data_IF_339516576128
#
_entry.id   IF_339516576128
#
_cell.length_a   1.000
_cell.length_b   1.000
_cell.length_c   1.000
_cell.angle_alpha   90.00
_cell.angle_beta   90.00
_cell.angle_gamma   90.00
#
_symmetry.space_group_name_H-M   'P 1'
#
loop_
_entity.id
_entity.type
_entity.pdbx_description
1 polymer ?
#
# COMPACT_ATOMS: atom_id res chain seq x y z
N UNK A 1 -48.13 -45.52 -16.87
CA UNK A 1 -47.06 -45.75 -17.06
C UNK A 1 -46.11 -44.14 -16.54
N UNK A 2 -46.04 -44.08 -15.07
CA UNK A 2 -45.39 -43.57 -14.57
C UNK A 2 -44.02 -44.19 -13.48
N UNK A 3 -43.60 -44.10 -13.75
CA UNK A 3 -42.26 -44.67 -12.80
C UNK A 3 -41.91 -43.48 -11.96
N UNK A 4 -42.71 -43.31 -10.45
CA UNK A 4 -41.59 -42.77 -9.40
C UNK A 4 -40.40 -43.63 -9.40
N UNK A 5 -39.28 -42.74 -8.74
CA UNK A 5 -38.56 -43.50 -8.58
C UNK A 5 -37.39 -42.34 -8.28
N UNK A 6 -37.55 -41.73 -6.90
CA UNK A 6 -36.12 -41.26 -6.33
C UNK A 6 -35.92 -41.58 -4.91
N UNK A 7 -35.80 -42.59 -4.54
CA UNK A 7 -35.39 -43.09 -2.95
C UNK A 7 -34.02 -42.87 -2.92
N UNK A 8 -33.68 -41.59 -1.83
CA UNK A 8 -32.23 -41.42 -1.36
C UNK A 8 -32.42 -41.65 0.44
N UNK A 9 -32.38 -42.76 0.72
CA UNK A 9 -32.36 -43.25 2.00
C UNK A 9 -31.06 -42.70 2.65
N UNK A 10 -31.61 -41.16 3.43
CA UNK A 10 -30.70 -40.64 4.11
C UNK A 10 -30.34 -40.83 5.57
N UNK A 11 -29.39 -41.79 6.27
CA UNK A 11 -29.44 -42.24 7.54
C UNK A 11 -29.62 -40.87 8.59
N UNK A 12 -30.73 -42.24 9.50
CA UNK A 12 -30.89 -40.79 10.93
C UNK A 12 -29.48 -40.93 11.42
N UNK A 13 -29.27 -39.22 11.29
CA UNK A 13 -28.80 -38.45 12.33
C UNK A 13 -29.51 -37.30 12.84
N UNK A 14 -30.40 -36.77 12.98
CA UNK A 14 -31.11 -35.60 13.50
C UNK A 14 -30.47 -34.06 14.08
N UNK A 15 -29.13 -34.22 12.85
CA UNK A 15 -28.93 -32.75 13.11
C UNK A 15 -29.76 -31.73 11.61
N UNK A 16 -30.13 -30.74 12.97
CA UNK A 16 -31.39 -29.59 11.93
C UNK A 16 -30.13 -29.13 11.10
N UNK A 17 -30.27 -29.50 10.00
CA UNK A 17 -29.30 -28.54 8.96
C UNK A 17 -30.40 -27.49 8.40
N UNK A 18 -29.47 -26.64 9.20
CA UNK A 18 -29.85 -25.01 9.04
C UNK A 18 -29.79 -24.69 7.50
N UNK A 19 -30.69 -24.80 6.97
CA UNK A 19 -30.65 -24.41 4.97
C UNK A 19 -30.40 -22.89 4.90
N UNK A 20 -29.08 -23.01 4.06
CA UNK A 20 -28.13 -21.55 4.66
C UNK A 20 -29.36 -20.26 3.58
N UNK A 21 -29.20 -19.28 4.38
CA UNK A 21 -30.27 -18.30 3.49
C UNK A 21 -29.95 -18.04 1.63
N UNK A 22 -30.68 -18.14 1.44
CA UNK A 22 -30.89 -17.84 -0.15
C UNK A 22 -30.16 -16.14 -0.02
N UNK A 23 -29.20 -16.10 -0.71
CA UNK A 23 -28.38 -14.34 -1.10
C UNK A 23 -29.31 -13.72 -1.96
N UNK A 24 -30.19 -13.11 -0.77
CA UNK A 24 -31.43 -12.11 -1.41
C UNK A 24 -30.49 -10.80 -1.35
N UNK A 25 -29.93 -10.25 -2.37
CA UNK A 25 -29.72 -9.37 -2.71
C UNK A 25 -29.84 -8.04 -2.70
N UNK A 26 -30.54 -7.49 -1.02
CA UNK A 26 -31.21 -6.35 -1.21
C UNK A 26 -29.97 -5.18 -1.25
N UNK A 27 -30.26 -3.91 -1.40
CA UNK A 27 -29.89 -2.59 -1.71
C UNK A 27 -28.59 -2.68 0.24
N UNK A 28 -29.58 -2.67 1.09
CA UNK A 28 -28.75 -2.83 2.33
C UNK A 28 -27.51 -4.02 2.54
N UNK A 29 -28.16 -5.13 2.04
CA UNK A 29 -27.15 -6.51 1.58
C UNK A 29 -26.13 -5.80 1.13
N UNK A 30 -26.35 -5.34 -0.14
CA UNK A 30 -24.94 -4.69 -1.07
C UNK A 30 -23.97 -3.87 -0.51
N UNK A 31 -24.87 -2.96 0.54
CA UNK A 31 -24.12 -1.45 1.12
C UNK A 31 -22.99 -2.65 2.20
N UNK A 32 -23.77 -3.46 2.94
CA UNK A 32 -22.73 -4.54 3.82
C UNK A 32 -22.07 -4.97 2.90
N UNK A 33 -22.05 -5.40 2.50
CA UNK A 33 -20.93 -6.39 1.18
C UNK A 33 -19.73 -5.77 1.42
N UNK A 34 -20.23 -4.62 0.61
CA UNK A 34 -19.33 -3.38 -0.14
C UNK A 34 -18.18 -2.97 1.07
N UNK A 35 -18.63 -2.37 2.24
CA UNK A 35 -18.40 -1.75 3.56
C UNK A 35 -17.40 -3.28 4.27
N UNK A 36 -17.59 -4.73 3.83
CA UNK A 36 -16.76 -5.54 4.71
C UNK A 36 -15.94 -5.37 3.56
N UNK A 37 -15.55 -5.94 2.09
CA UNK A 37 -15.06 -6.16 1.47
C UNK A 37 -13.96 -4.67 1.36
N UNK A 38 -14.38 -3.23 1.76
CA UNK A 38 -13.90 -2.58 1.56
C UNK A 38 -12.89 -2.45 3.14
N UNK A 39 -13.23 -2.83 4.24
CA UNK A 39 -12.54 -3.42 5.62
C UNK A 39 -11.38 -4.06 5.44
N UNK A 40 -11.96 -5.42 5.00
CA UNK A 40 -10.80 -6.17 4.83
C UNK A 40 -9.77 -5.96 3.79
N UNK A 41 -9.87 -5.52 2.35
CA UNK A 41 -9.00 -4.90 1.61
C UNK A 41 -8.09 -3.73 2.73
N UNK A 42 -8.67 -3.06 3.28
CA UNK A 42 -7.72 -2.31 4.40
C UNK A 42 -6.46 -2.98 5.35
N UNK A 43 -7.47 -4.18 5.82
CA UNK A 43 -6.72 -4.58 6.74
C UNK A 43 -5.71 -5.57 5.82
N UNK A 44 -5.83 -5.77 4.78
CA UNK A 44 -4.65 -6.43 4.28
C UNK A 44 -3.87 -5.74 3.75
N UNK A 45 -3.88 -4.31 3.10
CA UNK A 45 -2.73 -3.20 2.30
C UNK A 45 -1.95 -2.80 4.15
N UNK A 46 -2.49 -2.73 5.16
CA UNK A 46 -1.97 -1.98 5.48
C UNK A 46 -1.21 -3.37 7.13
N UNK A 47 -1.61 -4.68 7.00
CA UNK A 47 -0.58 -5.76 7.64
C UNK A 47 0.57 -6.04 6.61
N UNK A 48 0.24 -5.56 5.37
CA UNK A 48 1.66 -6.45 4.44
C UNK A 48 2.64 -5.36 4.44
N UNK A 49 4.27 -5.87 4.57
CA UNK A 49 5.15 -5.12 4.20
C UNK A 49 5.83 -5.54 2.86
N UNK A 50 6.11 -4.33 2.05
CA UNK A 50 7.03 -4.44 0.99
C UNK A 50 8.59 -5.20 1.06
N UNK A 51 8.97 -6.55 0.42
CA UNK A 51 10.47 -7.03 0.87
C UNK A 51 10.73 -8.00 1.72
N UNK A 52 8.95 -7.88 2.70
CA UNK A 52 9.23 -8.79 3.56
C UNK A 52 7.94 -9.99 3.29
N UNK A 53 6.84 -9.19 3.36
CA UNK A 53 5.37 -10.52 2.59
C UNK A 53 5.06 -10.41 1.64
N UNK A 54 5.85 -9.31 0.92
CA UNK A 54 5.37 -9.52 -0.88
C UNK A 54 6.50 -8.69 -1.50
N UNK A 55 6.67 -9.06 -2.53
CA UNK A 55 7.55 -7.80 -3.58
C UNK A 55 8.09 -8.86 -4.46
N UNK A 56 9.08 -8.33 -5.35
CA UNK A 56 9.35 -8.98 -6.73
C UNK A 56 10.69 -9.91 -6.51
N UNK A 57 10.17 -11.21 -6.98
CA UNK A 57 10.77 -11.98 -6.91
C UNK A 57 11.81 -12.08 -8.55
N UNK A 58 13.45 -12.38 -8.30
CA UNK A 58 14.32 -12.41 -9.87
C UNK A 58 13.58 -13.08 -10.69
N UNK A 59 13.24 -12.51 -11.63
CA UNK A 59 12.99 -13.28 -13.37
C UNK A 59 11.23 -13.46 -13.01
N UNK A 60 11.01 -11.83 -12.36
CA UNK A 60 8.99 -12.18 -12.36
C UNK A 60 9.00 -10.56 -12.95
N UNK A 61 8.00 -10.60 -13.56
CA UNK A 61 7.56 -8.92 -14.28
C UNK A 61 6.52 -8.01 -12.54
N UNK A 62 6.20 -8.97 -12.11
CA UNK A 62 5.33 -8.21 -11.12
C UNK A 62 5.38 -9.26 -9.89
N UNK A 63 5.30 -8.06 -8.61
CA UNK A 63 5.42 -8.08 -7.42
C UNK A 63 4.06 -9.84 -7.17
N UNK A 64 4.59 -10.56 -6.08
CA UNK A 64 4.16 -11.83 -5.84
C UNK A 64 3.94 -11.45 -3.98
N UNK A 65 2.90 -12.04 -3.80
CA UNK A 65 2.85 -12.93 -2.47
C UNK A 65 3.89 -13.72 -2.25
N UNK A 66 4.32 -13.57 -0.49
CA UNK A 66 5.03 -14.44 -0.27
C UNK A 66 4.47 -15.29 0.71
N UNK A 67 5.02 -16.60 1.20
CA UNK A 67 4.53 -17.56 2.17
C UNK A 67 4.64 -16.84 3.72
N UNK A 68 5.70 -15.71 3.63
CA UNK A 68 5.32 -14.86 4.92
C UNK A 68 4.20 -13.81 5.01
N UNK A 69 4.05 -13.58 4.18
CA UNK A 69 2.45 -13.19 3.96
C UNK A 69 1.02 -13.67 3.86
N UNK A 70 1.14 -14.68 3.33
CA UNK A 70 0.12 -15.52 3.45
C UNK A 70 0.00 -15.83 5.04
N UNK A 71 0.83 -16.38 5.69
CA UNK A 71 0.53 -16.64 6.98
C UNK A 71 -0.47 -15.20 7.72
N UNK A 72 0.69 -14.03 7.62
CA UNK A 72 0.42 -12.91 8.17
C UNK A 72 -1.62 -12.67 7.89
N UNK A 73 -2.04 -12.90 6.59
CA UNK A 73 -2.94 -12.72 6.03
C UNK A 73 -3.89 -13.34 7.10
N UNK A 74 -3.20 -15.10 7.26
CA UNK A 74 -4.17 -16.18 8.09
C UNK A 74 -4.28 -15.69 9.84
N UNK A 75 -3.19 -15.03 10.07
CA UNK A 75 -3.56 -14.46 11.47
C UNK A 75 -3.99 -12.77 11.54
N UNK A 76 -4.09 -12.01 10.61
CA UNK A 76 -4.62 -11.09 10.87
C UNK A 76 -6.32 -11.27 10.50
N UNK A 77 -6.82 -12.46 9.95
CA UNK A 77 -8.00 -12.67 9.99
C UNK A 77 -8.71 -13.29 11.20
N UNK A 78 -7.80 -14.21 11.85
CA UNK A 78 -7.99 -14.66 12.76
C UNK A 78 -8.32 -16.57 12.50
N UNK A 79 -7.82 -16.67 11.19
CA UNK A 79 -7.57 -18.13 10.61
C UNK A 79 -6.81 -19.30 10.42
N UNK A 80 -6.79 -20.05 10.05
CA UNK A 80 -5.71 -21.42 10.55
C UNK A 80 -5.69 -22.18 9.43
N UNK A 81 -4.68 -22.82 8.60
CA UNK A 81 -4.91 -23.80 7.76
C UNK A 81 -4.78 -25.19 7.95
N UNK A 82 -5.66 -26.14 7.40
CA UNK A 82 -5.78 -27.34 7.00
C UNK A 82 -5.18 -27.76 5.88
N UNK A 83 -4.23 -29.13 5.57
CA UNK A 83 -3.84 -29.38 4.73
C UNK A 83 -4.36 -30.83 4.31
N UNK A 84 -4.96 -30.76 2.96
CA UNK A 84 -5.76 -31.99 2.68
C UNK A 84 -4.34 -32.33 1.24
N UNK A 85 -3.96 -33.74 1.55
CA UNK A 85 -3.32 -34.37 0.15
C UNK A 85 -4.36 -34.54 -0.80
N UNK A 86 -4.53 -33.95 -2.09
CA UNK A 86 -5.27 -34.48 -3.14
C UNK A 86 -4.83 -35.47 -3.91
N UNK A 87 -3.55 -35.47 -4.35
CA UNK A 87 -2.85 -36.33 -5.22
C UNK A 87 -1.15 -36.12 -4.67
N UNK A 88 -1.03 -37.82 -4.75
CA UNK A 88 0.33 -38.07 -4.18
C UNK A 88 0.73 -39.48 -5.72
N UNK A 89 2.04 -39.57 -6.23
CA UNK A 89 2.86 -40.05 -7.19
C UNK A 89 3.79 -40.07 -7.04
N UNK A 90 4.45 -41.05 -6.62
CA UNK A 90 5.82 -41.72 -6.49
C UNK A 90 6.31 -42.83 -7.31
N UNK A 91 6.39 -43.00 -8.78
CA UNK A 91 6.82 -43.55 -9.20
C UNK A 91 7.66 -43.55 -10.10
N UNK A 92 8.57 -44.14 -10.76
CA UNK A 92 9.57 -44.06 -11.95
C UNK A 92 10.60 -42.90 -11.57
N UNK A 93 10.77 -42.83 -10.20
CA UNK A 93 11.71 -41.11 -10.32
C UNK A 93 10.81 -39.84 -10.64
N UNK A 94 9.27 -40.07 -10.63
CA UNK A 94 8.65 -39.18 -10.84
C UNK A 94 8.03 -38.52 -8.92
N UNK A 95 8.22 -37.35 -8.40
CA UNK A 95 7.29 -37.03 -7.52
C UNK A 95 6.37 -36.18 -7.91
N UNK A 96 5.20 -36.67 -7.47
CA UNK A 96 4.29 -35.06 -8.03
C UNK A 96 3.17 -35.26 -6.69
N UNK A 97 2.85 -34.46 -6.21
CA UNK A 97 2.40 -33.65 -5.06
C UNK A 97 1.00 -32.77 -5.35
N UNK A 98 0.12 -32.50 -4.88
CA UNK A 98 -1.19 -31.59 -5.53
C UNK A 98 -1.80 -31.66 -3.94
N UNK A 99 -1.80 -30.65 -3.40
CA UNK A 99 -2.02 -30.32 -2.08
C UNK A 99 -3.48 -29.34 -2.17
N UNK A 100 -4.28 -29.33 -1.04
CA UNK A 100 -5.21 -28.16 -0.88
C UNK A 100 -5.60 -27.71 0.76
N UNK A 101 -5.13 -26.03 0.82
CA UNK A 101 -5.11 -25.84 1.86
C UNK A 101 -6.52 -25.43 2.59
N UNK A 102 -6.88 -25.43 2.89
CA UNK A 102 -8.20 -25.35 3.97
C UNK A 102 -8.25 -23.87 4.91
N UNK A 103 -8.98 -22.99 4.54
CA UNK A 103 -8.63 -21.95 5.43
C UNK A 103 -9.53 -21.47 6.53
N UNK A 104 -9.87 -21.99 7.41
CA UNK A 104 -10.69 -22.22 8.49
C UNK A 104 -10.57 -20.77 9.61
N UNK A 105 -11.90 -20.18 10.05
CA UNK A 105 -11.86 -19.54 10.59
C UNK A 105 -11.90 -19.94 12.28
N UNK A 106 -11.22 -19.52 12.95
CA UNK A 106 -11.23 -19.89 14.15
C UNK A 106 -12.31 -19.19 15.51
N UNK A 107 -12.88 -18.38 14.61
CA UNK A 107 -14.40 -18.05 15.44
C UNK A 107 -15.72 -19.22 14.99
N UNK A 108 -15.55 -19.04 13.50
CA UNK A 108 -16.61 -20.15 13.30
C UNK A 108 -16.58 -21.39 12.94
N UNK A 109 -15.35 -21.50 12.80
CA UNK A 109 -15.32 -23.27 12.46
C UNK A 109 -15.55 -23.44 10.74
N UNK A 110 -15.70 -22.56 9.92
CA UNK A 110 -16.01 -22.64 8.48
C UNK A 110 -14.89 -22.40 7.93
N UNK A 111 -15.17 -22.81 6.59
CA UNK A 111 -13.99 -22.97 5.49
C UNK A 111 -14.37 -21.32 4.63
N UNK A 112 -13.68 -20.51 4.97
CA UNK A 112 -13.39 -18.97 4.44
C UNK A 112 -12.48 -18.99 3.03
N UNK A 113 -11.75 -20.02 2.90
CA UNK A 113 -11.30 -19.83 1.58
C UNK A 113 -10.48 -21.37 1.40
N UNK A 114 -9.88 -21.33 0.10
CA UNK A 114 -9.61 -22.56 -0.49
C UNK A 114 -8.52 -22.65 -1.47
N UNK A 115 -7.07 -22.95 -1.07
CA UNK A 115 -5.63 -22.96 -2.06
C UNK A 115 -5.72 -24.04 -2.40
N UNK A 116 -4.88 -24.35 -4.28
CA UNK A 116 -4.38 -25.63 -4.79
C UNK A 116 -2.78 -25.44 -4.97
N UNK A 117 -2.45 -25.94 -4.30
CA UNK A 117 -1.09 -26.12 -4.79
C UNK A 117 -0.21 -27.64 -4.93
N UNK A 118 0.65 -27.01 -6.33
CA UNK A 118 1.29 -28.78 -6.80
C UNK A 118 2.61 -28.11 -7.20
N UNK A 119 3.64 -29.82 -6.93
CA UNK A 119 5.03 -29.59 -7.11
C UNK A 119 5.24 -30.77 -7.38
N UNK A 120 6.30 -30.80 -8.85
CA UNK A 120 6.74 -32.29 -8.88
C UNK A 120 7.82 -32.07 -9.80
N UNK A 121 8.85 -33.62 -9.80
CA UNK A 121 10.04 -33.17 -10.67
C UNK A 121 9.96 -33.00 -12.19
N UNK A 122 8.98 -33.01 -12.70
CA UNK A 122 8.71 -32.21 -13.98
C UNK A 122 9.08 -31.10 -14.10
N UNK A 123 8.90 -30.31 -13.10
CA UNK A 123 9.01 -29.01 -13.15
C UNK A 123 10.81 -28.91 -13.59
N UNK A 124 11.40 -27.97 -14.08
CA UNK A 124 12.67 -28.02 -14.92
C UNK A 124 13.86 -27.76 -13.68
N UNK A 125 13.48 -26.64 -12.44
CA UNK A 125 13.95 -26.86 -11.67
C UNK A 125 14.28 -27.56 -10.39
N UNK A 126 13.58 -28.62 -10.40
CA UNK A 126 13.62 -29.95 -9.20
C UNK A 126 14.01 -31.06 -9.85
N UNK A 127 13.69 -30.90 -11.40
CA UNK A 127 13.93 -32.12 -12.59
C UNK A 127 15.91 -32.17 -12.72
N UNK A 128 16.07 -30.59 -12.86
CA UNK A 128 17.80 -30.42 -13.10
C UNK A 128 18.62 -29.83 -11.70
N UNK A 129 20.21 -30.09 -11.41
CA UNK A 129 20.89 -30.10 -11.12
C UNK A 129 22.39 -29.11 -11.72
N UNK A 130 22.62 -27.75 -10.95
CA UNK A 130 23.86 -27.91 -12.23
C UNK A 130 25.24 -28.57 -11.14
N UNK A 131 25.88 -28.84 -12.46
CA UNK A 131 27.16 -29.40 -11.98
C UNK A 131 28.33 -29.13 -11.80
N UNK A 132 29.82 -29.18 -11.19
CA UNK A 132 31.06 -28.71 -12.30
C UNK A 132 31.50 -30.36 -12.94
N UNK A 133 31.83 -31.18 -12.09
CA UNK A 133 31.84 -32.61 -13.08
C UNK A 133 31.22 -33.37 -12.40
N UNK A 134 30.40 -33.89 -14.12
CA UNK A 134 28.96 -34.62 -13.83
C UNK A 134 30.33 -36.35 -13.90
N UNK A 135 30.83 -36.40 -14.53
CA UNK A 135 32.15 -37.35 -14.33
C UNK A 135 31.69 -38.54 -12.85
N UNK A 136 31.60 -37.23 -11.79
CA UNK A 136 31.86 -38.18 -10.84
C UNK A 136 30.46 -39.05 -10.19
N UNK A 137 29.37 -38.34 -11.21
CA UNK A 137 27.66 -38.89 -10.80
C UNK A 137 27.42 -40.51 -11.64
N UNK A 138 28.92 -40.92 -12.60
CA UNK A 138 29.01 -41.71 -13.10
C UNK A 138 28.55 -41.52 -15.30
N UNK A 139 28.24 -40.12 -15.37
CA UNK A 139 28.02 -40.02 -16.82
C UNK A 139 29.39 -39.90 -17.96
N UNK A 140 29.45 -40.84 -18.78
CA UNK A 140 30.51 -41.18 -19.70
C UNK A 140 30.92 -39.71 -20.94
N UNK A 141 32.20 -39.75 -21.37
CA UNK A 141 32.14 -38.60 -21.83
C UNK A 141 31.55 -38.31 -23.10
N UNK A 142 30.94 -39.38 -23.98
CA UNK A 142 29.76 -38.87 -24.70
C UNK A 142 28.70 -38.53 -24.12
N UNK A 143 28.50 -38.75 -22.83
CA UNK A 143 27.05 -37.76 -22.53
C UNK A 143 27.07 -36.49 -21.81
N UNK A 144 28.03 -36.09 -21.36
CA UNK A 144 28.60 -35.16 -20.98
C UNK A 144 28.90 -34.20 -22.12
N UNK A 145 29.03 -34.55 -23.31
CA UNK A 145 29.38 -33.77 -24.87
C UNK A 145 27.77 -33.17 -25.07
N UNK A 146 26.65 -34.08 -24.45
CA UNK A 146 25.63 -33.52 -24.86
C UNK A 146 24.63 -32.87 -23.92
N UNK A 147 24.90 -32.75 -22.40
CA UNK A 147 24.66 -32.02 -21.59
C UNK A 147 24.80 -30.66 -21.58
N UNK A 148 24.06 -29.64 -21.36
CA UNK A 148 23.54 -28.17 -21.82
C UNK A 148 24.86 -27.73 -20.91
N UNK A 149 25.56 -26.92 -20.91
CA UNK A 149 26.17 -26.37 -20.15
C UNK A 149 25.85 -24.65 -20.02
N UNK A 150 26.25 -24.24 -18.56
CA UNK A 150 26.02 -22.68 -17.91
C UNK A 150 27.17 -22.08 -18.69
N UNK A 151 26.78 -20.99 -19.19
CA UNK A 151 27.41 -19.99 -19.87
C UNK A 151 28.69 -19.20 -18.67
N UNK A 152 27.98 -18.60 -17.96
CA UNK A 152 28.43 -18.21 -16.45
C UNK A 152 29.31 -18.89 -15.66
N UNK A 153 29.45 -20.16 -15.28
CA UNK A 153 30.14 -20.99 -14.35
C UNK A 153 30.84 -21.89 -15.11
N UNK A 154 30.17 -22.18 -16.43
CA UNK A 154 30.73 -23.37 -16.96
C UNK A 154 30.19 -24.72 -16.24
N UNK A 155 28.95 -25.05 -15.47
CA UNK A 155 28.51 -26.01 -14.90
C UNK A 155 27.97 -26.74 -15.94
N UNK A 156 27.12 -28.73 -15.82
CA UNK A 156 26.81 -29.29 -16.65
C UNK A 156 25.63 -29.34 -15.99
N UNK A 157 24.18 -29.43 -16.50
CA UNK A 157 23.00 -29.88 -16.08
C UNK A 157 22.64 -31.04 -16.09
N UNK A 158 22.67 -31.34 -15.18
CA UNK A 158 22.26 -32.80 -14.94
C UNK A 158 20.87 -33.69 -14.15
N UNK A 159 20.52 -34.74 -14.37
CA UNK A 159 19.23 -35.50 -13.61
C UNK A 159 19.53 -34.94 -12.30
N UNK A 160 18.83 -34.57 -11.58
CA UNK A 160 19.20 -34.42 -10.04
C UNK A 160 19.02 -36.19 -9.30
N UNK A 161 19.98 -36.33 -8.78
CA UNK A 161 20.76 -37.54 -8.49
C UNK A 161 20.11 -37.78 -7.15
N UNK A 162 19.59 -36.59 -6.19
CA UNK A 162 19.09 -36.71 -4.35
C UNK A 162 17.58 -36.52 -4.68
N UNK A 163 16.98 -37.73 -5.07
CA UNK A 163 15.66 -38.14 -4.95
C UNK A 163 15.08 -38.31 -4.18
N UNK A 164 15.28 -38.63 -2.67
CA UNK A 164 14.95 -38.64 -1.49
C UNK A 164 14.70 -37.23 -0.87
N UNK A 165 15.73 -36.25 -0.84
CA UNK A 165 15.79 -35.50 -0.71
C UNK A 165 14.26 -34.36 -1.26
N UNK A 166 13.97 -34.65 -2.82
CA UNK A 166 13.32 -34.28 -3.49
C UNK A 166 11.87 -34.29 -2.56
N UNK A 167 11.45 -35.12 -2.17
CA UNK A 167 9.72 -35.41 -1.95
C UNK A 167 9.75 -34.42 -0.71
N UNK A 168 10.03 -34.54 0.73
CA UNK A 168 9.42 -33.50 1.27
C UNK A 168 9.89 -32.21 0.79
N UNK A 169 11.29 -31.75 -0.06
CA UNK A 169 11.08 -30.39 -0.47
C UNK A 169 9.73 -29.88 -1.07
N UNK A 170 9.31 -31.41 -2.14
CA UNK A 170 8.04 -30.95 -3.20
C UNK A 170 7.02 -30.60 -2.37
N UNK A 171 6.56 -31.39 -1.27
CA UNK A 171 5.42 -31.54 -0.59
C UNK A 171 5.39 -30.55 -0.05
N UNK A 172 6.46 -29.78 0.88
CA UNK A 172 6.86 -28.34 1.15
C UNK A 172 6.37 -27.48 0.50
N UNK A 173 6.86 -27.30 -0.65
CA UNK A 173 6.73 -26.47 -2.15
C UNK A 173 5.23 -26.41 -1.85
N UNK A 174 4.57 -27.84 -2.63
CA UNK A 174 2.95 -27.64 -2.94
C UNK A 174 2.28 -27.00 -1.88
N UNK A 175 2.72 -27.45 -0.29
CA UNK A 175 1.79 -27.03 0.40
C UNK A 175 2.04 -25.27 0.84
N UNK A 176 3.23 -24.63 0.70
CA UNK A 176 3.48 -22.95 0.46
C UNK A 176 2.48 -22.43 -0.74
N UNK A 177 2.63 -23.17 -2.15
CA UNK A 177 2.02 -22.70 -3.19
C UNK A 177 0.50 -22.58 -2.48
N UNK A 178 -0.39 -23.67 -2.17
CA UNK A 178 -1.60 -23.86 -1.84
C UNK A 178 -2.19 -22.99 -0.58
N UNK A 179 -1.61 -22.50 0.35
CA UNK A 179 -1.50 -21.38 1.18
C UNK A 179 -1.39 -20.11 0.47
N UNK A 180 -0.82 -19.86 -0.46
CA UNK A 180 -0.33 -18.41 -1.02
C UNK A 180 -1.63 -18.46 -1.95
N UNK A 181 -1.81 -19.44 -2.36
CA UNK A 181 -3.20 -19.71 -3.19
C UNK A 181 -4.43 -19.32 -2.36
N UNK A 182 -4.89 -19.86 -0.99
CA UNK A 182 -6.04 -20.13 -0.40
C UNK A 182 -5.81 -18.62 0.07
N UNK A 183 -4.58 -17.61 0.69
CA UNK A 183 -5.00 -16.31 0.88
C UNK A 183 -5.61 -15.72 0.02
N UNK A 184 -5.42 -15.53 -1.47
CA UNK A 184 -5.77 -15.26 -2.54
C UNK A 184 -7.34 -15.07 -2.44
N UNK A 185 -7.75 -16.17 -2.46
CA UNK A 185 -9.34 -16.66 -2.28
C UNK A 185 -10.41 -16.12 -1.37
N UNK A 186 -9.78 -15.65 -0.38
CA UNK A 186 -10.09 -15.17 0.57
C UNK A 186 -11.07 -13.76 0.35
N UNK A 187 -11.95 -13.04 1.35
CA UNK A 187 -12.88 -12.18 0.96
C UNK A 187 -12.20 -10.99 1.15
N UNK A 188 -12.09 -10.36 0.01
CA UNK A 188 -11.34 -8.80 -0.20
C UNK A 188 -9.61 -9.13 -0.56
N UNK A 189 -9.36 -10.26 -0.33
CA UNK A 189 -8.08 -10.29 -0.11
C UNK A 189 -6.81 -10.15 -1.45
N UNK A 190 -8.04 -10.93 -2.79
CA UNK A 190 -7.06 -10.97 -4.06
C UNK A 190 -7.79 -9.31 -4.35
N UNK A 191 -8.65 -8.42 -4.36
CA UNK A 191 -8.48 -7.01 -4.60
C UNK A 191 -7.47 -6.57 -4.10
N UNK A 192 -7.22 -6.62 -2.62
CA UNK A 192 -6.66 -5.82 -2.17
C UNK A 192 -4.60 -5.92 -2.83
N UNK A 193 -4.83 -7.20 -2.66
CA UNK A 193 -3.10 -7.69 -3.37
C UNK A 193 -3.05 -7.02 -5.10
N UNK A 194 -4.08 -7.33 -5.51
CA UNK A 194 -4.20 -6.65 -7.14
C UNK A 194 -3.70 -5.02 -7.07
N UNK A 195 -4.65 -4.34 -6.31
CA UNK A 195 -4.24 -3.20 -5.63
C UNK A 195 -2.84 -2.54 -5.28
N UNK A 196 -2.16 -3.93 -4.68
CA UNK A 196 -0.54 -3.46 -4.38
C UNK A 196 0.16 -3.84 -5.08
N UNK A 197 -0.15 -4.78 -6.05
CA UNK A 197 0.83 -5.23 -6.70
C UNK A 197 0.78 -4.40 -7.82
N UNK A 198 -0.17 -4.05 -8.51
CA UNK A 198 -0.49 -2.88 -9.23
C UNK A 198 -0.29 -1.73 -8.92
N UNK A 199 1.59 -1.38 -8.71
CA UNK A 199 2.08 -0.45 -8.99
C UNK A 199 1.74 -0.22 -10.95
N UNK A 200 1.08 1.63 -10.98
CA UNK A 200 1.12 2.13 -12.09
C UNK A 200 1.98 1.70 -13.48
N UNK A 201 2.71 1.17 -13.64
CA UNK A 201 3.87 0.55 -14.57
C UNK A 201 3.27 0.82 -15.83
N UNK A 202 3.33 1.95 -16.15
CA UNK A 202 2.89 2.40 -17.87
C UNK A 202 4.50 2.69 -18.30
N UNK A 203 4.69 1.30 -18.57
CA UNK A 203 6.58 1.29 -19.15
C UNK A 203 7.02 -0.14 -19.79
N UNK A 204 6.91 0.14 -20.97
CA UNK A 204 7.46 -1.33 -21.56
C UNK A 204 9.08 -1.67 -20.76
N UNK A 205 8.96 -3.58 -20.56
CA UNK A 205 10.30 -3.45 -20.31
C UNK A 205 11.24 -4.12 -21.05
N UNK A 206 12.67 -3.75 -20.56
CA UNK A 206 13.75 -4.08 -21.50
C UNK A 206 14.40 -5.39 -21.51
N UNK A 207 14.80 -6.15 -21.92
CA UNK A 207 15.55 -7.55 -21.51
C UNK A 207 17.24 -7.39 -21.02
N UNK A 208 17.52 -5.98 -20.22
CA UNK A 208 18.78 -5.53 -19.70
C UNK A 208 18.25 -4.64 -18.41
N UNK A 209 18.05 -5.24 -17.19
CA UNK A 209 18.19 -5.17 -16.05
C UNK A 209 18.11 -3.73 -14.90
N UNK A 210 18.13 -2.91 -15.93
CA UNK A 210 18.20 -1.48 -15.02
C UNK A 210 16.16 -0.23 -15.72
N UNK A 211 15.32 -0.38 -14.91
CA UNK A 211 14.42 0.37 -15.29
C UNK A 211 14.33 1.58 -15.43
N UNK A 212 13.57 2.24 -17.07
CA UNK A 212 13.73 3.58 -17.48
C UNK A 212 13.02 4.09 -16.18
N UNK A 213 13.56 5.40 -15.12
CA UNK A 213 12.51 5.50 -14.63
C UNK A 213 11.77 7.08 -15.33
N UNK A 214 10.34 6.99 -13.97
CA UNK A 214 9.39 7.67 -14.84
C UNK A 214 9.74 8.86 -14.61
N UNK A 215 10.59 9.94 -15.01
CA UNK A 215 10.74 11.00 -14.85
C UNK A 215 9.76 12.20 -15.22
N UNK A 216 9.00 12.23 -16.18
CA UNK A 216 7.63 12.66 -16.46
C UNK A 216 6.81 12.33 -15.31
N UNK A 217 6.75 11.55 -15.17
CA UNK A 217 5.40 11.67 -14.08
C UNK A 217 6.04 12.34 -12.52
N UNK A 218 7.12 12.56 -12.16
CA UNK A 218 8.08 13.20 -10.97
C UNK A 218 7.97 14.40 -11.55
N UNK A 219 8.23 14.78 -12.56
CA UNK A 219 8.77 16.34 -13.02
C UNK A 219 7.00 16.77 -12.67
N UNK A 220 5.71 16.10 -13.63
CA UNK A 220 4.59 16.52 -13.62
C UNK A 220 4.40 17.35 -12.06
N UNK A 221 4.63 16.54 -11.32
CA UNK A 221 3.83 16.44 -9.93
C UNK A 221 4.68 17.86 -8.97
N UNK A 222 5.94 18.01 -9.64
CA UNK A 222 6.91 19.13 -8.97
C UNK A 222 6.34 20.60 -9.62
N UNK A 223 6.08 20.26 -10.76
CA UNK A 223 5.64 21.55 -11.86
C UNK A 223 4.13 21.77 -11.14
N UNK A 224 3.51 20.75 -10.65
CA UNK A 224 2.17 21.09 -9.75
C UNK A 224 2.05 21.60 -8.73
N UNK A 225 3.37 21.41 -8.01
CA UNK A 225 3.72 22.25 -6.90
C UNK A 225 4.65 24.15 -6.62
N UNK A 226 4.25 24.50 -8.56
CA UNK A 226 5.26 25.11 -8.72
C UNK A 226 6.65 25.46 -8.40
N UNK A 227 7.34 24.41 -8.45
CA UNK A 227 8.93 24.29 -7.67
C UNK A 227 9.42 24.19 -9.22
N UNK A 228 11.13 24.51 -9.50
CA UNK A 228 11.64 24.75 -10.37
C UNK A 228 12.08 23.15 -10.20
N UNK A 229 13.06 22.58 -11.30
CA UNK A 229 14.25 21.73 -11.05
C UNK A 229 15.20 22.16 -9.99
N UNK A 230 15.57 23.24 -10.53
CA UNK A 230 16.73 23.91 -9.41
C UNK A 230 15.87 23.80 -7.67
N UNK A 231 14.97 24.03 -7.76
CA UNK A 231 14.33 23.89 -6.15
C UNK A 231 14.49 22.96 -5.56
N UNK A 232 14.10 21.50 -6.95
CA UNK A 232 13.57 20.01 -6.18
C UNK A 232 14.52 19.93 -5.96
N UNK A 233 16.10 20.22 -6.48
CA UNK A 233 17.26 19.67 -6.22
C UNK A 233 18.01 20.29 -4.91
N UNK A 234 17.57 21.38 -4.92
CA UNK A 234 17.99 22.01 -3.27
C UNK A 234 17.60 21.76 -1.80
N UNK A 235 15.63 21.70 -2.30
CA UNK A 235 15.36 20.40 -1.43
C UNK A 235 15.41 19.40 -0.65
N UNK A 236 16.24 18.58 -1.98
CA UNK A 236 16.79 17.05 -2.02
C UNK A 236 18.38 16.60 -1.42
N UNK A 237 19.20 18.14 -1.48
CA UNK A 237 20.28 18.64 -1.06
C UNK A 237 21.20 17.26 -1.73
N UNK A 238 20.68 17.56 -3.34
CA UNK A 238 21.48 17.30 -4.44
C UNK A 238 21.84 17.49 -5.98
N UNK A 239 22.93 17.93 -6.33
CA UNK A 239 23.35 18.27 -7.81
C UNK A 239 22.15 17.95 -9.03
N UNK A 240 21.72 16.52 -8.64
CA UNK A 240 21.03 15.93 -9.86
C UNK A 240 20.01 14.82 -8.85
N UNK A 241 18.91 14.20 -9.82
CA UNK A 241 18.14 13.31 -9.50
C UNK A 241 18.74 12.04 -9.45
N UNK A 242 19.35 12.01 -10.54
CA UNK A 242 20.46 10.78 -10.83
C UNK A 242 21.40 10.49 -9.77
N UNK A 243 22.11 11.44 -9.01
CA UNK A 243 22.83 11.12 -7.77
C UNK A 243 21.42 10.82 -6.36
N UNK A 244 20.75 11.44 -6.59
CA UNK A 244 19.71 10.90 -5.63
C UNK A 244 19.64 9.39 -5.66
N UNK A 245 19.32 8.65 -6.73
CA UNK A 245 18.96 7.58 -7.16
C UNK A 245 19.83 6.82 -7.00
N UNK A 246 21.29 6.81 -7.49
CA UNK A 246 22.76 6.40 -7.35
C UNK A 246 22.98 6.56 -5.98
N UNK A 247 22.57 7.03 -5.18
CA UNK A 247 22.96 6.96 -3.54
C UNK A 247 21.54 6.38 -2.89
N UNK A 248 20.67 5.51 -3.74
CA UNK A 248 20.01 4.35 -3.40
C UNK A 248 18.61 4.70 -2.58
N UNK A 249 18.36 6.33 -3.10
CA UNK A 249 17.03 6.92 -3.05
C UNK A 249 15.98 6.79 -4.90
N UNK A 250 14.70 6.93 -4.07
CA UNK A 250 13.49 6.42 -5.06
C UNK A 250 12.99 7.78 -5.09
N UNK A 251 12.43 7.86 -6.89
CA UNK A 251 11.90 9.07 -6.88
C UNK A 251 10.55 9.07 -5.96
N UNK A 252 9.85 8.54 -5.18
CA UNK A 252 8.99 8.80 -4.52
C UNK A 252 9.71 9.17 -3.03
N UNK A 253 10.29 8.65 -2.56
CA UNK A 253 11.11 8.93 -1.26
C UNK A 253 11.47 10.62 -1.77
N UNK A 254 12.01 10.78 -3.03
CA UNK A 254 12.29 12.23 -3.34
C UNK A 254 11.08 13.09 -3.23
N UNK A 255 10.47 12.91 -3.29
CA UNK A 255 8.94 13.64 -3.57
C UNK A 255 8.48 14.05 -2.21
N UNK A 256 8.85 12.79 -1.35
CA UNK A 256 7.63 12.91 -0.25
C UNK A 256 9.08 13.90 0.70
N UNK A 257 10.56 13.63 0.39
CA UNK A 257 11.53 14.67 1.16
C UNK A 257 11.05 15.68 0.49
N UNK A 258 10.73 16.61 -0.35
CA UNK A 258 10.24 18.13 -1.03
C UNK A 258 9.18 18.24 -0.34
N UNK A 259 8.12 17.57 -0.31
CA UNK A 259 6.68 17.94 0.24
C UNK A 259 6.87 17.97 1.54
N UNK A 260 7.79 17.37 2.30
CA UNK A 260 8.09 17.49 3.57
C UNK A 260 8.66 18.88 3.91
N UNK A 261 9.85 19.48 2.99
CA UNK A 261 10.52 20.34 3.00
C UNK A 261 9.99 21.79 2.75
N UNK A 262 8.94 21.30 1.79
CA UNK A 262 7.85 22.40 1.50
C UNK A 262 6.75 22.79 2.77
N UNK A 263 6.52 22.00 3.43
CA UNK A 263 5.71 21.97 4.67
C UNK A 263 6.52 23.14 5.50
N UNK A 264 7.32 22.06 5.87
CA UNK A 264 8.58 23.07 7.02
C UNK A 264 8.82 24.51 6.59
N UNK A 265 8.83 24.62 5.39
CA UNK A 265 9.16 26.40 5.10
C UNK A 265 8.32 27.14 5.06
N UNK A 266 6.95 26.69 4.88
CA UNK A 266 5.61 27.53 4.94
C UNK A 266 5.78 27.45 6.38
N UNK A 267 5.42 26.49 7.34
CA UNK A 267 5.70 26.48 8.72
C UNK A 267 6.49 28.02 9.21
N UNK A 268 7.86 27.65 8.84
CA UNK A 268 8.71 28.70 9.38
C UNK A 268 8.71 29.87 8.65
N UNK A 269 8.15 29.53 8.03
CA UNK A 269 7.28 31.70 7.03
C UNK A 269 6.41 31.93 7.59
N UNK A 270 5.46 31.14 8.43
CA UNK A 270 4.61 31.31 9.55
C UNK A 270 4.79 31.82 10.42
N UNK A 271 6.37 31.12 11.03
CA UNK A 271 6.65 31.72 12.12
C UNK A 271 7.61 32.62 12.56
N UNK A 272 8.25 33.18 11.45
CA UNK A 272 8.96 34.22 11.14
C UNK A 272 7.94 35.57 10.99
N UNK A 273 6.87 35.23 10.57
CA UNK A 273 5.99 36.08 10.17
C UNK A 273 5.29 36.25 11.82
N UNK A 274 5.39 36.01 13.12
CA UNK A 274 5.07 35.67 14.21
C UNK A 274 5.70 36.41 15.30
N UNK A 275 7.23 36.74 14.51
CA UNK A 275 8.47 37.33 15.69
C UNK A 275 8.40 38.69 15.62
N UNK A 276 8.36 39.30 14.57
CA UNK A 276 8.71 40.66 14.77
C UNK A 276 6.74 41.73 15.06
N UNK A 277 6.86 41.37 16.00
CA UNK A 277 6.04 42.40 16.34
C UNK A 277 6.43 44.05 16.78
N UNK A 278 6.53 44.70 15.39
CA UNK A 278 6.84 45.75 15.28
C UNK A 278 5.67 46.62 16.22
N UNK A 279 5.58 47.61 16.64
CA UNK A 279 4.67 48.51 16.99
C UNK A 279 3.64 48.75 15.99
N UNK A 280 2.26 48.45 15.69
CA UNK A 280 1.66 49.00 14.64
C UNK A 280 2.40 50.30 14.46
N UNK A 281 2.46 50.63 13.18
CA UNK A 281 2.60 52.27 12.81
C UNK A 281 1.34 53.21 13.23
N UNK A 282 1.45 54.36 13.83
CA UNK A 282 0.18 55.32 14.16
C UNK A 282 -0.38 55.48 12.96
N UNK A 283 -1.61 55.07 12.76
CA UNK A 283 -3.04 55.07 11.20
C UNK A 283 -3.61 56.44 11.65
N UNK A 284 -3.60 57.30 11.28
CA UNK A 284 -4.95 58.32 11.19
C UNK A 284 -6.54 58.41 10.34
N UNK A 285 -7.23 58.96 10.75
CA UNK A 285 -8.63 58.76 10.06
C UNK A 285 -8.31 58.60 8.39
N UNK A 286 -7.90 59.59 7.97
CA UNK A 286 -7.44 59.89 6.54
C UNK A 286 -7.12 58.67 5.69
N UNK A 287 -6.08 57.35 6.31
CA UNK A 287 -6.11 56.13 5.44
C UNK A 287 -7.18 55.21 5.33
N UNK A 288 -8.56 55.93 6.04
CA UNK A 288 -9.46 54.52 5.73
C UNK A 288 -10.52 54.96 5.42
N UNK A 289 -10.65 55.25 3.72
CA UNK A 289 -11.71 56.14 2.72
C UNK A 289 -12.83 55.05 2.46
N UNK A 290 -12.33 53.53 2.97
CA UNK A 290 -13.43 52.69 2.58
C UNK A 290 -13.19 51.28 3.20
N UNK A 291 -14.08 50.49 2.89
CA UNK A 291 -13.75 49.18 3.59
C UNK A 291 -12.40 48.11 3.13
N UNK A 292 -12.25 48.66 1.91
CA UNK A 292 -10.93 47.44 1.25
C UNK A 292 -9.85 48.38 1.94
N UNK A 293 -10.01 49.53 2.13
CA UNK A 293 -9.09 49.61 3.04
C UNK A 293 -8.63 49.28 4.49
N UNK A 294 -9.47 49.41 4.89
CA UNK A 294 -9.87 48.68 6.73
C UNK A 294 -8.83 47.69 6.15
N UNK A 295 -9.18 46.49 5.17
CA UNK A 295 -9.19 45.06 5.07
C UNK A 295 -7.39 45.30 4.91
N UNK A 296 -6.85 46.16 4.13
CA UNK A 296 -5.60 45.72 3.69
C UNK A 296 -4.71 46.56 4.89
N UNK A 297 -4.81 47.44 5.38
CA UNK A 297 -4.57 47.96 6.77
C UNK A 297 -4.35 47.16 7.87
N UNK A 298 -5.61 46.06 7.90
CA UNK A 298 -5.41 44.82 9.21
C UNK A 298 -4.70 43.70 8.57
N UNK A 299 -4.43 43.41 7.28
CA UNK A 299 -3.56 42.86 6.47
C UNK A 299 -1.65 43.05 6.72
N UNK A 300 -2.17 44.40 6.56
CA UNK A 300 -0.60 44.88 6.74
C UNK A 300 0.01 45.18 8.07
N UNK A 301 -1.07 45.29 8.98
CA UNK A 301 -0.40 45.90 10.61
C UNK A 301 -1.03 44.54 11.30
N UNK A 302 -1.93 43.60 11.09
CA UNK A 302 -1.79 42.33 11.90
C UNK A 302 -2.38 40.82 11.24
N UNK A 303 -2.07 40.73 9.70
CA UNK A 303 -2.09 39.22 9.13
C UNK A 303 -3.00 38.62 9.01
N UNK A 304 -4.56 39.49 9.45
CA UNK A 304 -5.70 38.87 9.31
C UNK A 304 -6.03 38.94 7.92
N UNK A 305 -6.30 37.99 7.69
CA UNK A 305 -7.42 37.32 6.80
C UNK A 305 -8.92 38.59 6.08
N UNK A 306 -9.29 38.90 5.36
CA UNK A 306 -10.82 39.38 5.09
C UNK A 306 -11.82 39.02 6.25
N UNK A 307 -11.67 37.66 5.87
CA UNK A 307 -13.01 36.56 7.04
C UNK A 307 -12.22 37.15 8.48
N UNK A 308 -11.77 36.90 8.81
CA UNK A 308 -10.80 37.26 10.37
C UNK A 308 -11.20 38.60 10.66
N UNK A 309 -10.99 39.74 9.65
CA UNK A 309 -11.50 41.11 10.02
C UNK A 309 -12.99 41.50 10.47
N UNK A 310 -13.88 40.51 9.71
CA UNK A 310 -15.50 41.18 9.60
C UNK A 310 -15.85 39.73 11.20
N UNK A 311 -14.73 38.42 11.55
CA UNK A 311 -15.87 37.66 12.57
C UNK A 311 -14.97 38.54 13.44
N UNK A 312 -14.06 39.17 14.05
CA UNK A 312 -13.28 39.80 15.32
C UNK A 312 -14.54 41.10 15.40
N UNK A 313 -15.20 41.96 14.21
CA UNK A 313 -15.88 42.94 14.59
C UNK A 313 -17.22 42.07 14.66
N UNK A 314 -17.46 40.82 14.59
CA UNK A 314 -18.83 40.01 14.80
C UNK A 314 -19.76 40.17 13.57
N UNK A 315 -19.12 40.65 12.25
CA UNK A 315 -19.96 40.77 11.23
C UNK A 315 -19.89 39.07 10.38
N UNK A 316 -21.00 38.75 9.42
CA UNK A 316 -20.60 37.90 9.28
C UNK A 316 -19.83 37.81 7.93
N UNK A 317 -20.03 39.08 6.99
CA UNK A 317 -19.47 39.36 6.27
C UNK A 317 -19.07 40.81 5.63
N UNK A 318 -18.35 41.02 4.52
CA UNK A 318 -18.33 42.26 3.88
C UNK A 318 -19.85 43.15 3.90
N UNK A 319 -20.58 42.46 2.90
CA UNK A 319 -21.76 43.21 2.85
C UNK A 319 -22.96 43.35 3.96
N UNK A 320 -22.77 43.09 5.42
CA UNK A 320 -23.07 43.01 6.05
C UNK A 320 -22.46 44.11 6.94
N UNK A 321 -21.70 44.27 7.18
CA UNK A 321 -20.58 45.50 7.47
C UNK A 321 -21.16 46.59 6.93
N UNK A 322 -20.99 46.89 5.61
CA UNK A 322 -20.98 48.20 4.46
C UNK A 322 -22.61 48.42 5.33
N UNK A 323 -23.27 47.24 5.38
CA UNK A 323 -24.48 47.96 5.34
C UNK A 323 -25.00 48.03 7.09
N UNK A 324 -24.24 48.36 7.70
CA UNK A 324 -24.50 48.46 9.22
C UNK A 324 -23.81 50.00 9.71
N UNK A 325 -23.05 50.51 8.21
CA UNK A 325 -22.72 52.03 8.40
C UNK A 325 -21.19 52.27 9.16
N UNK A 326 -21.09 51.62 10.15
CA UNK A 326 -19.93 51.49 10.69
C UNK A 326 -18.63 52.02 10.01
N UNK A 327 -17.44 52.65 10.69
CA UNK A 327 -16.63 53.75 10.02
C UNK A 327 -15.31 53.14 9.69
N UNK A 328 -15.27 52.35 9.15
CA UNK A 328 -13.71 51.97 9.06
C UNK A 328 -12.41 52.01 10.04
N UNK A 329 -12.07 53.75 10.15
CA UNK A 329 -11.13 53.68 11.16
C UNK A 329 -11.49 53.09 12.33
N UNK A 330 -13.02 53.45 13.33
CA UNK A 330 -13.55 52.89 14.34
C UNK A 330 -13.17 51.93 14.20
N UNK A 331 -13.96 50.82 13.31
CA UNK A 331 -13.20 49.40 13.17
C UNK A 331 -11.94 49.15 13.85
N UNK A 332 -11.05 49.87 12.73
CA UNK A 332 -10.21 49.54 12.90
C UNK A 332 -9.25 49.78 14.33
N UNK A 333 -9.99 50.78 15.29
CA UNK A 333 -9.40 50.82 17.10
C UNK A 333 -10.04 50.11 17.17
N UNK A 334 -11.16 49.35 17.00
CA UNK A 334 -12.03 48.68 17.89
C UNK A 334 -10.95 47.28 17.82
N UNK A 335 -10.27 46.51 16.49
CA UNK A 335 -9.57 45.45 16.41
C UNK A 335 -7.91 45.79 16.95
N UNK A 336 -7.31 47.19 17.03
CA UNK A 336 -5.83 47.46 17.75
C UNK A 336 -6.69 46.77 19.30
N UNK A 337 -7.74 47.83 19.89
CA UNK A 337 -7.64 47.27 21.22
C UNK A 337 -8.23 46.10 21.70
N UNK A 338 -8.68 45.27 21.21
CA UNK A 338 -9.25 44.08 21.46
C UNK A 338 -7.91 43.16 20.97
N UNK A 339 -6.89 43.01 20.43
CA UNK A 339 -5.82 42.57 20.27
C UNK A 339 -4.45 42.92 21.45
N UNK A 340 -4.90 44.15 21.72
CA UNK A 340 -4.03 44.71 22.41
C UNK A 340 -4.38 44.40 23.95
N UNK A 341 -5.02 44.02 24.92
CA UNK A 341 -5.90 43.53 25.41
C UNK A 341 -5.39 41.71 25.98
N UNK A 342 -4.28 41.67 27.09
CA UNK A 342 -4.53 40.34 27.19
C UNK A 342 -5.03 39.43 27.60
N UNK A 343 -5.44 38.57 27.71
CA UNK A 343 -6.15 37.69 28.85
C UNK A 343 -5.03 37.02 29.70
N UNK A 344 -5.37 37.29 31.19
CA UNK A 344 -4.75 36.76 32.19
C UNK A 344 -5.11 35.29 32.20
N UNK A 345 -4.31 34.35 31.42
CA UNK A 345 -4.45 32.70 32.20
C UNK A 345 -4.18 32.24 33.86
N UNK A 346 -5.28 32.08 34.05
CA UNK A 346 -5.23 31.83 35.28
C UNK A 346 -4.64 29.91 35.56
N UNK A 347 -3.51 30.32 35.95
CA UNK A 347 -2.94 28.90 36.57
C UNK A 347 -3.63 28.32 37.94
N UNK A 348 -4.23 27.17 37.41
CA UNK A 348 -4.66 26.72 38.20
C UNK A 348 -3.61 24.91 38.03
N UNK A 349 -3.04 24.87 39.61
CA UNK A 349 -2.45 23.31 39.79
C UNK A 349 -1.60 23.65 40.98
N UNK A 350 -2.09 23.28 41.79
CA UNK A 350 -1.59 22.74 43.26
C UNK A 350 -1.34 21.42 43.65
N UNK A 351 -0.55 20.97 43.54
CA UNK A 351 -0.16 19.94 44.62
C UNK A 351 0.44 18.37 44.06
#
# INVERSE_FOLDING_TARGET
MEKSGRELVVKETGEIVQEAPLVTLTEMSIANIAHNVAMAERLVTTLLEKEIDYGRTPGTQTDGLWDAGAAKIFAGFNCYVDHQVLFHDDEEKLISWCIQANIISRATQTIVGTGVGAASTRESKNKYRWVANPRELGYGDDEIAKLKRRASDGKFRVINPDYGDLVNTLFLMAAKRAEVDGARSMPGVGGALKKLFEHKLKGKPRETGIRKLDYSGYWGKINQMGLTEKQSYAHLGVDSLNGWIDNGGTLETALEKIVASVAKSKTETAQQAGAERKDAPERIEADFQNTIDLLHICSDDFGMSSTDVFKELSFQNQAAYDASGDKPFESYLTIKSLRGAQPEESVEEQS
#
